data_IF_275520841712
#
_entry.id   IF_275520841712
#
_cell.length_a   1.000
_cell.length_b   1.000
_cell.length_c   1.000
_cell.angle_alpha   90.00
_cell.angle_beta   90.00
_cell.angle_gamma   90.00
#
_symmetry.space_group_name_H-M   'P 1'
#
loop_
_entity.id
_entity.type
_entity.pdbx_description
1 polymer ?
#
# COMPACT_ATOMS: atom_id res chain seq x y z
N UNK A 1 -13.50 3.05 6.51
CA UNK A 1 -13.90 3.59 5.00
C UNK A 1 -13.05 5.16 5.25
N UNK A 2 -12.53 5.74 3.39
CA UNK A 2 -12.45 7.37 3.65
C UNK A 2 -12.93 8.13 3.96
N UNK A 3 -14.57 7.93 4.19
CA UNK A 3 -15.53 8.53 4.09
C UNK A 3 -15.65 9.14 5.79
N UNK A 4 -15.34 8.10 6.56
CA UNK A 4 -15.16 8.20 8.03
C UNK A 4 -13.84 9.32 8.14
N UNK A 5 -12.58 8.54 7.79
CA UNK A 5 -11.81 9.74 8.07
C UNK A 5 -12.37 11.77 7.62
N UNK A 6 -12.70 11.63 6.34
CA UNK A 6 -13.41 12.89 6.08
C UNK A 6 -14.25 13.35 6.80
N UNK A 7 -14.81 12.52 7.70
CA UNK A 7 -16.30 13.15 8.24
C UNK A 7 -15.66 13.23 9.63
N UNK A 8 -14.56 12.71 10.39
CA UNK A 8 -14.53 12.52 12.07
C UNK A 8 -13.60 12.96 12.45
N UNK A 9 -12.74 12.93 11.21
CA UNK A 9 -11.00 12.81 11.72
C UNK A 9 -10.50 13.92 12.37
N UNK A 10 -10.06 14.28 13.46
CA UNK A 10 -9.66 15.78 14.02
C UNK A 10 -7.78 15.68 14.45
N UNK A 11 -7.87 14.37 13.98
CA UNK A 11 -5.95 14.16 14.10
C UNK A 11 -5.57 12.53 13.06
N UNK A 12 -4.55 13.04 12.08
CA UNK A 12 -3.92 12.40 10.64
C UNK A 12 -2.75 12.38 11.02
N UNK A 13 -2.48 11.34 11.15
CA UNK A 13 -1.03 10.76 11.44
C UNK A 13 -0.42 10.04 9.66
N UNK A 14 0.08 11.12 9.00
CA UNK A 14 1.04 9.92 7.79
C UNK A 14 2.36 9.63 8.12
N UNK A 15 2.69 7.68 8.38
CA UNK A 15 4.38 7.56 8.61
C UNK A 15 4.73 6.70 7.55
N UNK A 16 5.64 7.25 6.79
CA UNK A 16 6.45 6.98 5.98
C UNK A 16 5.79 6.74 4.20
N UNK A 17 5.07 7.75 4.28
CA UNK A 17 4.07 8.47 2.75
C UNK A 17 4.40 9.74 2.66
N UNK A 18 4.11 9.76 1.12
CA UNK A 18 4.36 11.39 0.80
C UNK A 18 2.68 11.44 0.33
N UNK A 19 1.79 11.07 0.28
CA UNK A 19 0.19 11.20 -0.11
C UNK A 19 0.31 12.74 -1.08
N UNK A 20 0.64 13.70 -0.54
CA UNK A 20 0.94 15.26 -1.69
C UNK A 20 1.40 15.00 -2.73
N UNK A 21 2.47 13.97 -3.12
CA UNK A 21 2.99 13.47 -4.18
C UNK A 21 2.27 12.23 -4.90
N UNK A 22 2.39 10.90 -4.44
CA UNK A 22 2.09 9.74 -4.44
C UNK A 22 0.37 9.70 -4.27
N UNK A 23 -0.76 10.45 -4.64
CA UNK A 23 -2.03 10.17 -4.29
C UNK A 23 -2.85 11.81 -4.57
N UNK A 24 -2.39 12.88 -5.49
CA UNK A 24 -2.41 14.07 -5.54
C UNK A 24 -3.72 14.62 -5.28
N UNK A 25 -4.90 14.02 -4.96
CA UNK A 25 -6.07 14.38 -4.73
C UNK A 25 -6.59 14.42 -3.05
N UNK A 26 -5.40 13.02 -2.56
CA UNK A 26 -5.79 12.80 -0.65
C UNK A 26 -5.71 13.68 -0.02
N UNK A 27 -5.13 14.46 -0.25
CA UNK A 27 -5.11 16.23 0.84
C UNK A 27 -6.65 16.56 0.83
N UNK A 28 -6.57 17.61 -0.53
CA UNK A 28 -8.10 18.42 -0.79
C UNK A 28 -9.01 17.22 -0.54
N UNK A 29 -9.35 16.10 -0.77
CA UNK A 29 -10.25 15.08 -0.47
C UNK A 29 -10.59 14.54 0.74
N UNK A 30 -9.54 14.30 1.34
CA UNK A 30 -9.94 14.04 2.96
C UNK A 30 -9.07 14.60 4.19
N UNK A 31 -8.08 15.34 4.02
CA UNK A 31 -7.55 16.67 4.96
C UNK A 31 -7.90 17.59 4.85
N UNK A 32 -8.06 18.36 3.61
CA UNK A 32 -8.63 19.86 3.47
C UNK A 32 -10.32 20.11 3.54
N UNK A 33 -10.80 19.40 3.24
CA UNK A 33 -12.77 18.83 2.75
C UNK A 33 -13.02 19.31 4.29
N UNK A 34 -14.21 19.74 4.63
CA UNK A 34 -15.06 19.57 5.42
C UNK A 34 -15.84 17.99 5.74
N UNK A 35 -15.91 18.13 7.07
CA UNK A 35 -16.77 16.36 7.57
C UNK A 35 -17.24 17.12 8.37
N UNK A 36 -18.61 15.69 8.92
CA UNK A 36 -19.81 16.50 9.57
C UNK A 36 -19.27 16.88 11.25
N UNK A 37 -17.96 16.41 11.84
CA UNK A 37 -17.50 16.49 12.84
C UNK A 37 -16.46 17.51 12.97
N UNK A 38 -15.55 17.77 11.58
CA UNK A 38 -14.96 18.92 11.31
C UNK A 38 -15.21 19.92 10.33
N UNK A 39 -16.33 20.67 10.82
CA UNK A 39 -16.49 21.32 9.58
C UNK A 39 -15.83 22.90 8.82
N UNK A 40 -14.52 22.91 9.93
CA UNK A 40 -14.03 23.94 9.86
C UNK A 40 -12.83 23.12 8.56
N UNK A 41 -12.73 21.81 8.14
CA UNK A 41 -11.45 21.08 7.14
C UNK A 41 -10.50 21.17 7.64
N UNK A 42 -9.36 21.39 7.08
CA UNK A 42 -7.87 21.69 7.96
C UNK A 42 -7.85 21.97 9.29
N UNK A 43 -8.46 23.34 9.35
CA UNK A 43 -8.23 24.08 10.18
C UNK A 43 -8.77 23.13 11.52
N UNK A 44 -9.73 22.17 11.32
CA UNK A 44 -10.29 21.33 12.88
C UNK A 44 -9.00 20.54 12.62
N UNK A 45 -8.00 20.10 12.14
CA UNK A 45 -7.51 18.48 11.86
C UNK A 45 -6.31 19.28 12.16
N UNK A 46 -5.30 18.25 13.35
CA UNK A 46 -3.78 18.17 13.26
C UNK A 46 -3.43 17.05 12.57
N UNK A 47 -2.29 17.64 11.79
CA UNK A 47 -1.56 16.59 10.66
C UNK A 47 -0.12 16.80 11.18
N UNK A 48 -0.28 15.40 11.44
CA UNK A 48 1.37 14.94 11.96
C UNK A 48 1.98 13.93 10.87
N UNK A 49 3.35 14.21 10.46
CA UNK A 49 4.00 13.59 9.35
C UNK A 49 5.20 13.18 9.81
N UNK A 50 5.31 11.45 10.42
CA UNK A 50 6.81 10.95 10.48
C UNK A 50 7.10 10.67 9.17
N UNK A 51 8.60 10.91 8.93
CA UNK A 51 9.42 10.68 7.81
C UNK A 51 10.96 10.49 7.74
N UNK A 52 11.59 10.13 7.06
CA UNK A 52 13.12 10.60 7.37
C UNK A 52 13.74 11.27 7.09
N UNK A 53 13.12 11.90 5.71
CA UNK A 53 13.29 13.50 5.45
C UNK A 53 12.34 14.61 5.22
N UNK A 54 12.20 15.66 5.08
CA UNK A 54 11.01 16.96 4.51
C UNK A 54 10.24 15.97 3.41
N UNK A 55 9.37 16.68 3.22
CA UNK A 55 8.84 16.00 1.64
C UNK A 55 7.46 16.82 1.22
N UNK A 56 6.74 17.05 0.07
CA UNK A 56 5.64 17.67 -0.10
C UNK A 56 5.03 17.54 0.92
N UNK A 57 4.34 16.80 1.47
CA UNK A 57 3.09 16.11 2.60
C UNK A 57 3.98 17.28 3.90
N UNK A 58 4.70 16.61 4.32
CA UNK A 58 5.49 17.52 5.59
C UNK A 58 5.57 18.79 5.66
N UNK A 59 5.84 19.44 4.57
CA UNK A 59 5.35 20.65 4.25
C UNK A 59 4.29 21.49 4.52
N UNK A 60 3.02 20.46 4.32
CA UNK A 60 2.06 21.05 5.03
C UNK A 60 1.01 19.94 6.34
N UNK A 61 2.20 19.74 7.01
CA UNK A 61 1.94 19.05 8.43
C UNK A 61 1.64 20.64 9.39
N UNK A 62 1.36 20.11 10.55
CA UNK A 62 1.20 20.78 12.02
C UNK A 62 2.63 20.46 12.59
N UNK A 63 2.38 19.32 12.68
CA UNK A 63 4.27 18.49 13.36
C UNK A 63 4.76 17.64 11.83
N UNK A 64 6.27 17.87 11.74
CA UNK A 64 6.81 17.29 11.29
C UNK A 64 8.10 16.30 12.21
N UNK A 65 8.16 14.92 12.40
CA UNK A 65 8.94 14.14 13.60
C UNK A 65 9.84 13.99 12.17
N UNK A 66 11.23 13.99 11.93
CA UNK A 66 12.32 13.60 11.38
C UNK A 66 12.54 12.43 11.64
N UNK A 67 12.60 11.00 11.70
CA UNK A 67 13.42 9.74 12.53
C UNK A 67 14.71 9.57 11.24
N UNK A 68 15.66 9.06 12.46
CA UNK A 68 16.38 8.34 11.78
C UNK A 68 16.02 6.80 10.62
N UNK A 69 16.81 6.80 9.40
CA UNK A 69 16.44 5.98 8.44
C UNK A 69 16.66 4.65 9.40
N UNK A 70 15.80 3.84 9.17
CA UNK A 70 15.49 2.11 9.55
C UNK A 70 15.05 1.92 10.97
N UNK A 71 14.73 3.17 11.63
CA UNK A 71 14.61 3.42 12.87
C UNK A 71 12.72 3.37 13.51
N UNK A 72 12.23 2.87 12.33
CA UNK A 72 10.77 3.26 12.43
C UNK A 72 10.32 2.53 13.39
N UNK A 73 10.88 0.65 13.81
CA UNK A 73 10.60 -0.02 14.61
C UNK A 73 10.51 0.24 16.35
N UNK A 74 11.61 0.82 16.67
CA UNK A 74 12.44 1.17 17.85
C UNK A 74 11.21 2.22 18.41
N UNK A 75 11.21 3.96 17.39
CA UNK A 75 10.18 5.02 17.78
C UNK A 75 8.88 4.36 17.83
N UNK A 76 8.04 3.53 16.90
CA UNK A 76 6.77 2.80 17.11
C UNK A 76 6.64 1.87 18.45
N UNK A 77 7.22 0.98 18.97
CA UNK A 77 7.77 0.50 20.33
C UNK A 77 7.59 1.66 21.32
N UNK A 78 8.40 2.79 21.05
CA UNK A 78 8.89 3.93 22.04
C UNK A 78 7.50 4.36 22.71
N UNK A 79 6.59 4.56 21.27
CA UNK A 79 5.72 5.01 21.72
C UNK A 79 4.39 4.54 22.11
N UNK A 80 3.84 2.98 21.73
CA UNK A 80 3.97 1.73 22.37
C UNK A 80 4.17 2.00 23.77
N UNK A 81 4.84 2.19 24.46
CA UNK A 81 5.53 1.95 25.66
C UNK A 81 4.97 3.67 26.35
N UNK A 82 5.44 4.71 25.86
CA UNK A 82 4.44 5.81 26.82
C UNK A 82 3.30 5.71 26.75
N UNK A 83 2.59 5.35 25.45
CA UNK A 83 0.65 5.36 25.51
C UNK A 83 0.26 4.64 26.77
N UNK A 84 0.84 3.45 27.20
CA UNK A 84 0.93 2.44 28.50
C UNK A 84 1.54 2.98 29.52
N UNK A 85 2.29 4.29 29.49
CA UNK A 85 2.54 4.75 31.09
C UNK A 85 4.09 4.23 31.35
N UNK A 86 4.71 3.73 30.63
CA UNK A 86 5.76 2.48 30.86
C UNK A 86 7.41 3.77 30.70
N UNK A 87 8.10 3.94 31.13
CA UNK A 87 9.37 5.15 31.72
C UNK A 87 10.09 4.12 30.22
N UNK A 88 10.53 5.21 29.46
CA UNK A 88 11.54 5.20 28.31
C UNK A 88 13.14 5.12 29.22
N UNK A 89 13.88 4.53 29.35
CA UNK A 89 15.06 4.10 29.92
C UNK A 89 16.41 5.40 28.92
N UNK A 90 15.95 5.58 27.43
CA UNK A 90 16.91 6.55 26.75
C UNK A 90 16.02 7.60 26.74
N UNK A 91 16.99 9.06 26.31
CA UNK A 91 16.32 9.89 26.25
C UNK A 91 16.24 10.20 25.24
N UNK A 92 16.63 9.86 23.92
CA UNK A 92 16.42 9.84 22.00
C UNK A 92 16.19 8.72 22.06
N UNK A 93 15.52 8.68 20.72
CA UNK A 93 14.86 7.22 20.07
C UNK A 93 14.90 7.83 19.11
N UNK A 94 15.49 7.01 18.04
CA UNK A 94 15.47 7.47 16.44
C UNK A 94 15.64 8.35 15.98
N UNK A 95 16.34 9.35 16.81
CA UNK A 95 16.97 10.10 16.49
C UNK A 95 15.80 11.98 16.96
N UNK A 96 14.95 11.03 17.82
CA UNK A 96 13.62 12.05 18.16
C UNK A 96 14.13 11.79 19.91
N UNK A 97 13.99 13.12 20.28
CA UNK A 97 13.70 13.16 22.00
C UNK A 97 12.30 12.81 23.34
N UNK A 98 12.63 12.20 24.12
CA UNK A 98 11.06 11.69 24.52
C UNK A 98 10.52 12.96 25.17
N UNK A 99 11.50 13.93 24.95
CA UNK A 99 10.24 15.34 24.84
C UNK A 99 9.44 15.92 24.12
N UNK A 100 9.99 15.23 22.80
CA UNK A 100 8.94 15.71 21.60
C UNK A 100 8.16 14.64 21.70
N UNK A 101 8.59 13.38 22.12
CA UNK A 101 7.16 12.39 22.10
C UNK A 101 6.34 12.52 23.05
N UNK A 102 6.85 12.94 24.31
CA UNK A 102 5.37 12.84 25.41
C UNK A 102 4.15 13.57 24.73
N UNK A 103 4.35 14.71 24.25
CA UNK A 103 3.58 15.63 24.03
C UNK A 103 2.28 15.11 22.98
N UNK A 104 3.36 14.55 22.03
CA UNK A 104 2.67 13.70 20.74
C UNK A 104 1.89 12.62 21.40
N UNK A 105 2.25 11.90 22.04
CA UNK A 105 1.54 10.57 22.79
C UNK A 105 -0.28 11.49 23.15
N UNK A 106 0.52 12.40 24.32
CA UNK A 106 -0.53 12.75 24.71
C UNK A 106 -1.98 13.51 23.62
N UNK A 107 -1.07 14.08 22.82
CA UNK A 107 -2.08 14.48 21.22
C UNK A 107 -2.79 13.42 20.83
N UNK A 108 -2.11 12.54 20.78
CA UNK A 108 -2.76 11.20 20.06
C UNK A 108 -3.73 10.57 21.11
N UNK A 109 -3.71 10.18 22.58
CA UNK A 109 -4.56 9.99 23.25
C UNK A 109 -5.85 10.90 23.84
N UNK A 110 -5.75 12.50 23.17
CA UNK A 110 -6.58 13.28 23.34
C UNK A 110 -7.39 13.60 21.94
N UNK A 111 -7.36 12.54 20.71
CA UNK A 111 -7.84 13.16 19.43
C UNK A 111 -9.17 12.39 19.87
N UNK A 112 -10.07 12.65 19.14
CA UNK A 112 -11.89 12.70 19.28
C UNK A 112 -12.07 11.45 18.78
N UNK A 113 -11.21 11.44 17.29
CA UNK A 113 -11.15 10.47 15.68
C UNK A 113 -9.57 10.60 15.14
N UNK A 114 -8.39 9.58 15.88
CA UNK A 114 -7.28 9.60 15.07
C UNK A 114 -7.38 8.55 13.96
N UNK A 115 -6.90 9.16 12.64
CA UNK A 115 -6.50 8.07 11.91
C UNK A 115 -4.99 7.84 11.26
N UNK A 116 -4.38 7.02 11.22
CA UNK A 116 -3.25 6.92 10.56
C UNK A 116 -2.71 6.34 9.49
N UNK A 117 -1.83 6.91 8.62
CA UNK A 117 -1.51 6.11 7.20
C UNK A 117 -0.42 6.03 6.78
N UNK A 118 0.47 4.70 6.77
CA UNK A 118 1.52 4.11 5.98
C UNK A 118 1.30 3.99 4.98
N UNK A 119 2.91 4.17 3.91
CA UNK A 119 3.46 3.88 2.78
C UNK A 119 5.04 3.45 2.67
N UNK A 120 5.69 3.06 1.66
CA UNK A 120 6.53 2.50 1.13
C UNK A 120 7.62 2.79 2.53
N UNK A 121 7.24 3.69 3.02
CA UNK A 121 8.91 3.75 3.96
C UNK A 121 8.53 3.07 5.20
N UNK A 122 7.24 2.50 5.69
CA UNK A 122 7.28 1.63 6.33
C UNK A 122 7.07 0.42 6.24
N UNK A 123 7.60 -0.43 4.61
CA UNK A 123 7.34 -1.39 4.23
C UNK A 123 8.70 -1.85 3.05
N UNK A 124 9.32 -1.10 2.70
CA UNK A 124 9.95 -0.71 2.13
C UNK A 124 12.02 -1.40 2.68
N UNK A 125 12.10 -1.28 4.01
CA UNK A 125 13.30 -1.53 4.85
C UNK A 125 13.04 -2.51 5.80
N UNK A 126 13.97 -2.89 6.40
CA UNK A 126 14.46 -3.86 7.57
C UNK A 126 13.64 -5.11 7.60
N UNK A 127 12.79 -4.86 8.63
CA UNK A 127 11.26 -5.97 8.66
C UNK A 127 10.62 -5.49 8.55
N UNK A 128 9.80 -5.51 6.96
CA UNK A 128 8.67 -4.65 6.73
C UNK A 128 7.24 -5.04 7.55
N UNK A 129 7.15 -6.34 7.79
CA UNK A 129 5.98 -6.50 8.39
C UNK A 129 5.99 -6.65 10.41
N UNK A 130 6.97 -6.30 10.55
CA UNK A 130 7.50 -5.83 11.80
C UNK A 130 6.99 -4.45 12.04
N UNK A 131 7.65 -3.45 11.33
CA UNK A 131 7.56 -2.52 11.29
C UNK A 131 5.61 -1.80 11.44
N UNK A 132 5.03 -2.37 10.44
CA UNK A 132 3.71 -2.38 10.07
C UNK A 132 2.97 -3.00 11.63
N UNK A 133 2.80 -4.30 11.58
CA UNK A 133 2.84 -4.83 13.33
C UNK A 133 2.65 -3.42 14.21
N UNK A 134 4.02 -3.36 14.42
CA UNK A 134 4.23 -1.98 15.53
C UNK A 134 2.99 -0.83 15.46
N UNK A 135 3.03 -0.44 14.15
CA UNK A 135 2.22 0.64 14.33
C UNK A 135 0.37 0.12 14.54
N UNK A 136 0.55 -0.97 13.66
CA UNK A 136 -1.26 -1.70 13.92
C UNK A 136 -1.46 -1.11 15.75
N UNK A 137 -0.71 -2.45 16.23
CA UNK A 137 -0.16 -2.16 17.47
C UNK A 137 -0.17 -1.09 18.37
N UNK A 138 0.31 -0.38 17.82
CA UNK A 138 0.29 1.23 18.83
C UNK A 138 -1.26 1.71 18.29
N UNK A 139 -2.36 1.47 17.11
CA UNK A 139 -3.34 1.94 16.70
C UNK A 139 -4.38 1.39 17.58
N UNK A 140 -3.68 0.30 18.12
CA UNK A 140 -4.84 -0.67 19.03
C UNK A 140 -4.67 -0.42 20.27
N UNK A 141 -3.28 -0.06 20.96
CA UNK A 141 -3.10 0.48 22.59
C UNK A 141 -3.88 1.93 22.05
N UNK A 142 -4.24 3.02 21.38
CA UNK A 142 -4.46 4.22 21.46
C UNK A 142 -5.85 3.83 21.42
N UNK A 143 -6.61 3.16 21.00
CA UNK A 143 -7.93 2.51 20.90
C UNK A 143 -8.32 2.45 22.49
N UNK A 144 -7.86 2.27 23.54
CA UNK A 144 -8.04 1.92 24.82
C UNK A 144 -8.27 3.57 25.34
N UNK A 145 -8.02 4.30 24.81
CA UNK A 145 -7.99 5.91 24.52
C UNK A 145 -8.88 6.61 23.97
N UNK A 146 -9.00 6.56 22.97
CA UNK A 146 -9.84 6.97 21.89
C UNK A 146 -9.80 6.47 20.48
N UNK A 147 -10.82 6.73 19.92
CA UNK A 147 -11.05 5.96 18.36
C UNK A 147 -9.87 6.08 17.52
N UNK A 148 -9.10 5.37 16.96
CA UNK A 148 -7.58 5.24 16.12
C UNK A 148 -8.43 4.34 14.66
N UNK A 149 -7.95 4.45 13.65
CA UNK A 149 -8.05 3.47 12.63
C UNK A 149 -6.65 4.20 11.92
N UNK A 150 -6.18 2.35 11.62
CA UNK A 150 -5.31 2.89 10.42
C UNK A 150 -5.78 2.30 8.61
N UNK A 151 -4.53 2.16 8.03
CA UNK A 151 -4.62 2.09 6.39
C UNK A 151 -3.51 2.15 6.11
N UNK A 152 -3.32 1.26 4.86
CA UNK A 152 -1.62 1.87 4.16
C UNK A 152 -2.37 2.46 3.00
N UNK A 153 -1.56 3.44 2.78
CA UNK A 153 -1.52 4.18 1.14
C UNK A 153 -0.71 3.42 0.23
N UNK A 154 -1.17 2.18 -0.54
CA UNK A 154 -1.21 1.49 -0.83
C UNK A 154 -0.55 2.31 -2.76
N UNK A 155 0.02 1.77 -3.24
CA UNK A 155 0.42 3.11 -4.47
C UNK A 155 -0.65 2.82 -5.55
N UNK A 156 -1.36 3.61 -6.41
CA UNK A 156 -2.35 3.27 -7.52
C UNK A 156 -1.96 2.03 -8.49
N UNK A 157 -2.95 1.66 -8.76
CA UNK A 157 -2.51 0.09 -9.49
C UNK A 157 -2.30 -1.06 -9.05
N UNK A 158 -1.69 -0.92 -7.32
CA UNK A 158 -1.76 -2.33 -6.44
C UNK A 158 -2.48 -3.07 -6.87
N UNK A 159 -2.80 -4.06 -6.80
CA UNK A 159 -3.30 -5.41 -6.75
C UNK A 159 -4.24 -5.60 -5.60
N UNK A 160 -4.93 -4.73 -5.08
CA UNK A 160 -5.58 -4.77 -3.87
C UNK A 160 -6.85 -5.65 -3.92
N UNK A 161 -7.74 -4.93 -5.49
CA UNK A 161 -8.54 -5.75 -6.37
C UNK A 161 -8.31 -7.22 -6.46
N UNK A 162 -7.46 -7.76 -6.93
CA UNK A 162 -6.97 -8.81 -7.26
C UNK A 162 -6.73 -9.88 -5.74
N UNK A 163 -5.96 -9.15 -5.05
CA UNK A 163 -5.12 -9.97 -3.79
C UNK A 163 -6.75 -10.39 -3.09
N UNK A 164 -7.91 -9.80 -3.19
CA UNK A 164 -9.24 -9.58 -2.63
C UNK A 164 -9.91 -10.83 -3.26
N UNK A 165 -10.04 -10.63 -4.50
CA UNK A 165 -10.25 -12.12 -5.22
C UNK A 165 -9.64 -13.24 -5.09
N UNK A 166 -8.50 -13.05 -4.75
CA UNK A 166 -7.55 -14.29 -4.97
C UNK A 166 -8.11 -14.71 -3.15
N UNK A 167 -8.11 -13.97 -2.26
CA UNK A 167 -8.28 -14.54 -0.96
C UNK A 167 -9.97 -14.81 -1.21
N UNK A 168 -10.39 -14.98 -1.81
CA UNK A 168 -12.09 -15.28 -1.74
C UNK A 168 -12.12 -16.18 -2.37
N UNK A 169 -11.48 -17.07 -3.12
CA UNK A 169 -11.04 -17.54 -4.67
C UNK A 169 -10.66 -19.30 -4.10
N UNK A 170 -9.17 -18.89 -3.00
CA UNK A 170 -8.11 -19.36 -2.50
C UNK A 170 -7.65 -19.82 -1.00
N UNK A 171 -8.36 -18.63 -0.57
CA UNK A 171 -8.38 -18.27 1.19
C UNK A 171 -7.02 -17.87 1.35
N UNK A 172 -6.07 -17.02 0.22
CA UNK A 172 -5.04 -16.29 0.44
C UNK A 172 -4.82 -15.12 -0.21
N UNK A 173 -4.45 -14.36 0.01
CA UNK A 173 -4.16 -12.79 -0.85
C UNK A 173 -3.19 -12.75 -1.53
N UNK A 174 -1.72 -13.42 -1.96
CA UNK A 174 -1.27 -13.50 -2.92
C UNK A 174 -0.05 -14.72 -2.75
N UNK A 175 1.25 -14.36 -3.32
CA UNK A 175 2.21 -16.10 -3.42
C UNK A 175 1.14 -17.37 -3.27
N UNK A 176 0.47 -17.77 -4.30
CA UNK A 176 -0.41 -19.09 -4.39
C UNK A 176 0.06 -19.47 -5.06
N UNK A 177 0.87 -21.02 -4.51
CA UNK A 177 0.89 -22.07 -5.67
C UNK A 177 -0.01 -22.82 -5.79
N UNK A 178 -0.28 -23.08 -6.88
CA UNK A 178 -1.37 -24.30 -7.34
C UNK A 178 -0.77 -25.81 -7.77
N UNK A 179 0.28 -25.96 -7.61
CA UNK A 179 1.53 -27.18 -8.25
C UNK A 179 0.93 -28.47 -8.22
N UNK A 180 0.22 -28.30 -6.42
CA UNK A 180 -0.29 -29.77 -6.26
C UNK A 180 -1.93 -30.15 -6.43
N UNK A 181 -2.36 -28.80 -7.19
CA UNK A 181 -3.96 -29.29 -7.26
C UNK A 181 -4.77 -28.24 -6.79
N UNK A 182 -4.21 -27.92 -5.18
CA UNK A 182 -4.90 -27.11 -4.08
C UNK A 182 -3.86 -26.15 -3.90
N UNK A 183 -4.46 -24.82 -3.24
CA UNK A 183 -3.60 -23.29 -3.07
C UNK A 183 -2.62 -23.75 -1.53
N UNK A 184 -1.63 -23.57 -1.64
CA UNK A 184 -0.43 -23.00 -0.75
C UNK A 184 -0.01 -21.83 -0.83
N UNK A 185 0.35 -21.47 0.48
CA UNK A 185 0.95 -20.01 0.58
C UNK A 185 1.80 -19.73 1.57
N UNK A 186 2.99 -19.19 0.76
CA UNK A 186 3.96 -18.99 1.43
C UNK A 186 5.10 -17.94 1.24
N UNK A 187 4.76 -16.67 1.30
CA UNK A 187 5.35 -15.57 0.84
C UNK A 187 7.11 -16.00 1.44
N UNK A 188 7.65 -15.19 1.00
CA UNK A 188 9.28 -15.62 0.23
C UNK A 188 9.53 -17.09 -0.50
N UNK A 189 9.10 -18.21 0.01
CA UNK A 189 8.71 -19.47 -1.19
C UNK A 189 7.89 -19.06 -2.17
N UNK A 190 7.02 -18.63 -2.35
CA UNK A 190 5.97 -18.29 -3.68
C UNK A 190 5.90 -17.24 -3.93
N UNK A 191 7.37 -16.00 -3.47
CA UNK A 191 7.02 -14.73 -3.71
C UNK A 191 7.88 -14.62 -5.66
N UNK A 192 6.73 -13.92 -6.15
CA UNK A 192 7.54 -13.86 -7.88
C UNK A 192 8.78 -13.61 -7.72
N UNK A 193 9.35 -12.30 -7.07
CA UNK A 193 10.96 -11.71 -6.85
C UNK A 193 11.87 -13.02 -6.86
N UNK A 194 11.31 -13.93 -5.49
CA UNK A 194 12.15 -14.82 -5.11
C UNK A 194 12.30 -16.11 -5.88
N UNK A 195 10.85 -16.30 -6.84
CA UNK A 195 11.62 -17.32 -7.24
C UNK A 195 12.19 -17.22 -8.70
N UNK A 196 11.79 -16.02 -9.18
CA UNK A 196 12.80 -15.50 -10.00
C UNK A 196 14.38 -15.87 -9.95
N UNK A 197 14.65 -14.82 -8.66
CA UNK A 197 16.09 -15.13 -8.46
C UNK A 197 16.86 -16.77 -8.01
N UNK A 198 15.88 -17.45 -8.01
CA UNK A 198 15.95 -18.84 -7.32
C UNK A 198 16.28 -19.56 -9.32
N UNK A 199 15.84 -18.94 -9.71
CA UNK A 199 15.77 -19.48 -11.15
C UNK A 199 14.68 -20.41 -11.23
N UNK A 200 13.82 -20.95 -10.31
CA UNK A 200 12.68 -21.72 -10.32
C UNK A 200 11.45 -22.19 -11.41
N UNK A 201 11.79 -20.85 -11.97
CA UNK A 201 10.42 -20.69 -13.01
C UNK A 201 10.91 -20.87 -14.39
N UNK A 202 9.91 -21.58 -15.28
CA UNK A 202 10.19 -21.90 -16.60
C UNK A 202 9.98 -21.29 -17.31
N UNK A 203 8.32 -20.60 -17.29
CA UNK A 203 8.23 -19.17 -17.79
C UNK A 203 7.15 -18.60 -17.09
N UNK A 204 6.92 -17.27 -17.65
CA UNK A 204 6.04 -15.92 -16.81
C UNK A 204 5.11 -15.43 -17.83
N UNK A 205 4.02 -15.54 -17.10
CA UNK A 205 2.63 -14.63 -17.54
C UNK A 205 2.41 -13.40 -16.81
N UNK A 206 2.84 -11.90 -17.56
CA UNK A 206 2.98 -10.79 -16.76
C UNK A 206 1.60 -9.89 -17.60
N UNK A 207 0.48 -9.96 -16.54
CA UNK A 207 -0.88 -9.15 -16.61
C UNK A 207 -0.31 -7.62 -16.02
N UNK A 208 -0.97 -6.75 -16.82
CA UNK A 208 -1.11 -5.34 -16.93
C UNK A 208 0.07 -4.67 -15.64
N UNK A 209 1.90 -5.46 -15.88
CA UNK A 209 2.35 -4.79 -15.03
C UNK A 209 3.12 -3.71 -15.18
N UNK A 210 4.03 -3.22 -13.82
CA UNK A 210 3.88 -2.09 -13.98
C UNK A 210 5.39 -1.38 -13.57
N UNK A 211 5.42 -2.74 -12.24
CA UNK A 211 6.67 -2.93 -11.43
C UNK A 211 8.09 -3.49 -11.26
N UNK A 212 7.67 -4.01 -12.93
CA UNK A 212 9.39 -4.95 -13.30
C UNK A 212 10.62 -4.00 -13.06
N UNK A 213 10.77 -2.87 -13.09
CA UNK A 213 12.31 -1.76 -12.32
C UNK A 213 12.59 -2.08 -11.41
N UNK A 214 11.60 -2.52 -10.25
CA UNK A 214 11.83 -2.76 -9.20
C UNK A 214 11.77 -4.23 -8.49
N UNK A 215 12.51 -4.93 -9.36
CA UNK A 215 13.00 -6.10 -9.90
C UNK A 215 14.14 -5.96 -9.31
N UNK A 216 14.69 -7.08 -8.40
CA UNK A 216 16.49 -7.19 -8.45
C UNK A 216 17.00 -7.46 -9.72
N UNK A 217 18.50 -7.53 -9.99
CA UNK A 217 19.10 -7.47 -11.17
C UNK A 217 18.90 -8.96 -11.54
N UNK A 218 19.29 -9.64 -10.70
CA UNK A 218 19.25 -11.42 -10.56
C UNK A 218 17.89 -11.75 -11.14
N UNK A 219 16.19 -11.41 -10.46
CA UNK A 219 14.93 -11.44 -10.88
C UNK A 219 15.11 -11.22 -12.84
N UNK A 220 15.05 -10.31 -12.76
CA UNK A 220 15.23 -9.44 -13.83
C UNK A 220 16.07 -10.32 -15.06
N UNK A 221 17.12 -10.36 -14.69
CA UNK A 221 18.32 -11.22 -15.36
C UNK A 221 17.47 -12.88 -16.51
N UNK A 222 16.55 -13.52 -14.85
CA UNK A 222 16.01 -14.86 -15.44
C UNK A 222 14.90 -14.78 -15.87
N UNK A 223 13.93 -13.56 -15.74
CA UNK A 223 12.80 -13.05 -16.46
C UNK A 223 12.86 -12.81 -17.87
N UNK A 224 14.24 -12.63 -18.60
CA UNK A 224 14.69 -12.19 -19.54
C UNK A 224 15.36 -13.02 -20.56
N UNK A 225 15.79 -14.21 -19.30
CA UNK A 225 15.57 -15.79 -19.86
C UNK A 225 14.54 -16.24 -20.43
N UNK A 226 13.86 -17.29 -19.63
CA UNK A 226 12.57 -17.71 -19.59
C UNK A 226 11.91 -17.28 -21.14
N UNK A 227 11.04 -18.25 -20.90
CA UNK A 227 9.65 -17.57 -21.91
C UNK A 227 9.33 -16.54 -21.32
N UNK A 228 8.37 -15.47 -21.86
CA UNK A 228 7.61 -14.50 -21.20
C UNK A 228 6.33 -14.04 -22.11
N UNK A 229 4.86 -14.38 -21.77
CA UNK A 229 3.37 -13.83 -22.26
C UNK A 229 3.33 -12.50 -21.90
N UNK A 230 3.10 -11.56 -22.26
CA UNK A 230 2.73 -10.35 -21.91
C UNK A 230 0.85 -9.90 -22.09
N UNK A 231 0.31 -9.30 -21.26
CA UNK A 231 -0.62 -9.01 -21.73
C UNK A 231 -1.00 -7.60 -20.81
N UNK A 232 -1.38 -6.75 -21.90
CA UNK A 232 -1.61 -5.59 -21.27
C UNK A 232 -1.94 -4.57 -22.51
N UNK A 233 -2.09 -3.05 -22.06
CA UNK A 233 -2.80 -1.66 -23.08
C UNK A 233 -1.69 -1.99 -24.31
N UNK A 234 -0.36 -2.14 -24.17
CA UNK A 234 0.68 -1.84 -25.22
C UNK A 234 0.63 -0.32 -24.97
N UNK A 235 0.23 0.52 -23.90
CA UNK A 235 0.87 1.81 -23.54
C UNK A 235 2.05 1.70 -23.15
N UNK A 236 2.45 1.00 -22.67
CA UNK A 236 3.60 0.94 -21.56
C UNK A 236 5.21 0.02 -22.53
N UNK A 237 6.14 0.73 -22.47
CA UNK A 237 7.32 0.04 -23.18
C UNK A 237 7.90 -0.63 -22.21
N UNK A 238 8.26 -1.63 -22.75
CA UNK A 238 9.08 -2.64 -21.69
C UNK A 238 10.67 -2.80 -22.46
N UNK A 239 11.65 -2.98 -21.26
CA UNK A 239 13.22 -2.92 -21.30
C UNK A 239 13.25 -4.18 -21.45
N UNK A 240 12.68 -5.25 -21.84
CA UNK A 240 12.93 -6.41 -22.76
C UNK A 240 11.74 -6.73 -23.66
N UNK A 241 12.17 -7.64 -24.90
CA UNK A 241 11.11 -8.46 -25.85
C UNK A 241 10.90 -9.44 -25.18
N UNK A 242 9.40 -9.31 -24.73
CA UNK A 242 8.98 -10.86 -24.68
C UNK A 242 8.69 -11.74 -25.84
N UNK A 243 8.49 -12.87 -25.55
CA UNK A 243 7.99 -14.27 -26.26
C UNK A 243 6.63 -13.56 -27.12
N UNK A 244 5.88 -13.67 -26.32
CA UNK A 244 4.80 -13.29 -26.96
C UNK A 244 3.92 -11.81 -25.71
N UNK A 245 3.45 -10.76 -26.70
CA UNK A 245 2.83 -9.68 -26.67
C UNK A 245 1.38 -9.92 -26.93
N UNK A 246 0.61 -9.61 -26.28
CA UNK A 246 -1.02 -9.48 -26.57
C UNK A 246 -1.51 -8.52 -26.41
N UNK A 247 -1.83 -7.57 -26.86
CA UNK A 247 -2.18 -6.31 -26.57
C UNK A 247 -4.61 -6.54 -26.25
N UNK A 248 -4.90 -5.63 -24.99
CA UNK A 248 -5.85 -5.70 -24.59
C UNK A 248 -6.33 -4.83 -24.19
N UNK A 249 -8.01 -4.51 -24.16
CA UNK A 249 -8.90 -3.36 -23.92
C UNK A 249 -8.57 -2.91 -22.35
N UNK A 250 -7.95 -1.38 -22.05
CA UNK A 250 -8.12 -0.60 -21.19
C UNK A 250 -9.55 -1.20 -19.98
N UNK A 251 -9.66 -1.31 -18.77
CA UNK A 251 -10.45 -1.75 -18.16
C UNK A 251 -10.87 0.11 -17.62
N UNK A 252 -12.02 0.97 -17.67
CA UNK A 252 -12.19 1.81 -17.27
C UNK A 252 -12.13 3.02 -18.44
N UNK A 253 -11.34 2.42 -19.77
CA UNK A 253 -11.86 3.55 -20.54
C UNK A 253 -12.41 2.64 -22.03
N UNK A 254 -12.15 1.73 -22.25
CA UNK A 254 -12.66 0.62 -23.28
C UNK A 254 -13.52 -0.36 -22.91
N UNK A 255 -13.62 -0.60 -21.71
CA UNK A 255 -14.57 -1.54 -20.97
C UNK A 255 -14.81 -1.48 -19.20
N UNK A 256 -15.87 -1.65 -19.15
CA UNK A 256 -16.66 -1.70 -17.99
C UNK A 256 -15.55 -2.82 -17.00
N UNK A 257 -16.18 -2.78 -15.49
CA UNK A 257 -15.12 -3.51 -14.99
C UNK A 257 -15.55 -3.14 -13.29
N UNK A 258 -15.04 -3.97 -11.98
CA UNK A 258 -14.64 -3.25 -11.00
C UNK A 258 -13.24 -3.25 -10.40
N UNK A 259 -13.12 -2.55 -9.53
CA UNK A 259 -11.89 -1.58 -9.12
C UNK A 259 -12.31 -1.76 -7.78
N UNK A 260 -11.32 -1.76 -6.67
CA UNK A 260 -11.44 -1.12 -5.49
C UNK A 260 -10.31 -0.23 -4.48
N UNK A 261 -11.22 0.83 -4.51
CA UNK A 261 -10.34 1.83 -3.42
C UNK A 261 -9.40 1.53 -2.32
N UNK A 262 -8.92 2.24 -2.29
CA UNK A 262 -7.79 1.91 -0.87
C UNK A 262 -8.59 1.46 0.08
N UNK A 263 -9.72 1.68 0.77
CA UNK A 263 -10.33 1.43 1.52
C UNK A 263 -10.95 -0.07 1.42
N UNK A 264 -10.74 -0.40 0.62
CA UNK A 264 -11.88 -1.64 -0.14
C UNK A 264 -12.91 -1.30 -0.60
N UNK A 265 -13.41 -0.25 -0.78
CA UNK A 265 -14.59 -0.20 -1.11
C UNK A 265 -14.47 -0.28 -2.76
N UNK A 266 -15.47 -1.53 -3.28
CA UNK A 266 -15.36 -1.70 -4.57
C UNK A 266 -16.64 -0.23 -5.81
N UNK A 267 -16.05 -0.02 -6.42
CA UNK A 267 -15.69 1.15 -7.55
C UNK A 267 -16.33 0.68 -8.96
N UNK A 268 -17.23 0.68 -9.84
CA UNK A 268 -17.46 0.52 -11.23
C UNK A 268 -16.81 1.20 -12.09
N UNK A 269 -16.38 0.73 -12.58
CA UNK A 269 -15.91 1.15 -13.87
C UNK A 269 -16.57 1.18 -15.03
N UNK A 270 -16.49 2.53 -15.88
CA UNK A 270 -17.18 2.19 -16.90
C UNK A 270 -16.59 2.56 -18.49
N UNK A 271 -16.65 2.11 -19.56
CA UNK A 271 -16.30 2.24 -21.04
C UNK A 271 -16.68 3.82 -20.73
N UNK A 272 -15.94 3.85 -21.90
CA UNK A 272 -15.85 5.50 -22.33
C UNK A 272 -15.71 6.34 -23.79
N UNK A 273 -14.54 4.86 -24.27
CA UNK A 273 -14.55 5.13 -25.31
C UNK A 273 -14.62 3.77 -25.65
N UNK A 274 -15.01 3.13 -27.46
CA UNK A 274 -14.77 2.12 -27.78
C UNK A 274 -13.43 1.00 -28.39
N UNK A 275 -13.21 0.34 -27.95
CA UNK A 275 -12.16 -0.90 -28.59
C UNK A 275 -12.13 -2.10 -29.17
N UNK A 276 -11.76 -2.47 -30.38
CA UNK A 276 -11.74 -3.79 -31.28
C UNK A 276 -10.52 -4.98 -30.51
N UNK A 277 -9.74 -4.31 -29.97
CA UNK A 277 -9.08 -5.34 -28.61
C UNK A 277 -10.01 -6.16 -27.61
N UNK A 278 -9.51 -7.47 -27.40
CA UNK A 278 -9.97 -8.05 -25.98
C UNK A 278 -10.04 -7.57 -25.08
N UNK A 279 -10.90 -8.36 -23.88
CA UNK A 279 -10.45 -8.13 -22.41
C UNK A 279 -9.50 -9.20 -22.34
N UNK A 280 -8.94 -8.35 -21.00
CA UNK A 280 -7.91 -9.60 -20.17
C UNK A 280 -8.86 -10.64 -20.15
N UNK A 281 -9.68 -11.16 -19.27
CA UNK A 281 -10.59 -12.27 -18.95
C UNK A 281 -11.05 -13.20 -20.53
N UNK A 282 -11.08 -12.24 -21.65
CA UNK A 282 -11.83 -13.54 -22.55
C UNK A 282 -10.28 -14.23 -23.26
N UNK A 283 -9.37 -13.14 -23.36
CA UNK A 283 -7.80 -13.76 -23.84
C UNK A 283 -7.21 -15.10 -22.74
N UNK A 284 -7.35 -14.94 -21.41
CA UNK A 284 -7.32 -15.93 -20.15
C UNK A 284 -8.08 -16.95 -20.35
N UNK A 285 -9.59 -16.33 -20.82
CA UNK A 285 -9.90 -17.90 -20.92
C UNK A 285 -9.88 -19.01 -22.13
N UNK A 286 -9.86 -17.78 -23.38
CA UNK A 286 -9.52 -18.62 -24.70
C UNK A 286 -7.91 -19.22 -24.70
N UNK A 287 -7.14 -19.05 -23.85
CA UNK A 287 -5.44 -19.67 -23.44
C UNK A 287 -5.82 -20.87 -22.16
N UNK A 288 -7.14 -20.84 -21.47
CA UNK A 288 -7.26 -21.84 -20.47
C UNK A 288 -7.98 -23.09 -21.39
N UNK A 289 -8.88 -22.79 -22.16
CA UNK A 289 -9.49 -23.59 -23.14
C UNK A 289 -8.63 -24.19 -23.85
N UNK A 290 -7.32 -24.06 -24.24
CA UNK A 290 -6.69 -24.35 -25.36
C UNK A 290 -5.08 -25.27 -24.55
N UNK A 291 -5.00 -25.09 -23.19
CA UNK A 291 -3.81 -26.04 -21.90
C UNK A 291 -5.13 -27.29 -21.36
N UNK A 292 -6.38 -27.01 -21.64
CA UNK A 292 -7.29 -28.30 -21.41
C UNK A 292 -7.50 -29.55 -22.44
#
# INVERSE_FOLDING_TARGET
SLGEVRARSNTILFWGCNPAHSHPRFIERFVDAPGLFVPGGRRDRQVIVVDVAPTETSALADTFLQIDPGSDFELLWALRGLVKGVPLSDNTIAGVSVSQLSPLVQQFKSAQYGAAFFGPGLTAHGLPHQNVEALLRLVTDLNAHTRWVVRGLRNPGEASSAESVLSWQTGYPMCVNMSRGYPRYNPGEFTATNLLERGEVDAVLLLGTTGLHQLPAAALAHLKSVPTVVLDSGWHELDFTPTVRLNTSTYGLHRGGTTSRLDGTPLPLHAVLKSDLPADHELLAALAARLR
#
